data_IF_482764097546
#
_entry.id   IF_482764097546
#
_cell.length_a   1.000
_cell.length_b   1.000
_cell.length_c   1.000
_cell.angle_alpha   90.00
_cell.angle_beta   90.00
_cell.angle_gamma   90.00
#
_symmetry.space_group_name_H-M   'P 1'
#
loop_
_entity.id
_entity.type
_entity.pdbx_description
1 polymer ?
#
# COMPACT_ATOMS: atom_id res chain seq x y z
N UNK A 1 -18.72 -3.89 14.50
CA UNK A 1 -17.57 -4.73 14.36
C UNK A 1 -17.25 -5.46 12.61
N UNK A 2 -16.32 -4.35 11.91
CA UNK A 2 -16.42 -5.11 10.47
C UNK A 2 -15.50 -6.11 10.54
N UNK A 3 -16.21 -7.03 9.80
CA UNK A 3 -15.70 -8.46 10.08
C UNK A 3 -14.50 -8.21 8.70
N UNK A 4 -13.69 -8.32 8.70
CA UNK A 4 -12.39 -7.83 7.71
C UNK A 4 -12.30 -9.29 7.26
N UNK A 5 -12.63 -9.26 5.85
CA UNK A 5 -13.30 -10.57 4.67
C UNK A 5 -11.76 -11.32 4.47
N UNK A 6 -11.94 -12.59 4.37
CA UNK A 6 -10.62 -12.94 4.18
C UNK A 6 -9.55 -12.49 2.46
N UNK A 7 -10.35 -11.87 1.95
CA UNK A 7 -9.63 -11.24 0.67
C UNK A 7 -8.85 -9.70 1.41
N UNK A 8 -9.53 -9.56 2.15
CA UNK A 8 -9.25 -8.09 2.86
C UNK A 8 -7.31 -8.38 3.80
N UNK A 9 -7.95 -9.60 4.97
CA UNK A 9 -6.96 -10.03 5.79
C UNK A 9 -5.61 -10.69 4.45
N UNK A 10 -6.02 -10.95 3.71
CA UNK A 10 -4.63 -11.68 2.67
C UNK A 10 -4.37 -10.71 1.81
N UNK A 11 -5.21 -9.37 1.47
CA UNK A 11 -4.31 -8.18 0.90
C UNK A 11 -3.65 -7.30 1.45
N UNK A 12 -3.97 -7.42 2.72
CA UNK A 12 -3.29 -6.68 4.34
C UNK A 12 -1.80 -7.39 4.35
N UNK A 13 -1.96 -9.02 4.75
CA UNK A 13 -1.03 -9.02 4.57
C UNK A 13 0.01 -9.05 3.67
N UNK A 14 0.21 -9.44 2.41
CA UNK A 14 1.08 -9.02 1.11
C UNK A 14 1.48 -7.93 1.27
N UNK A 15 0.98 -7.28 1.31
CA UNK A 15 1.03 -5.37 1.28
C UNK A 15 1.90 -5.00 2.81
N UNK A 16 1.90 -5.42 4.00
CA UNK A 16 2.68 -5.58 4.75
C UNK A 16 4.18 -6.23 4.54
N UNK A 17 4.20 -7.60 3.98
CA UNK A 17 5.20 -8.63 3.97
C UNK A 17 5.98 -7.62 3.07
N UNK A 18 5.68 -7.09 1.65
CA UNK A 18 6.47 -6.57 0.83
C UNK A 18 6.81 -5.36 1.26
N UNK A 19 6.38 -4.06 2.29
CA UNK A 19 6.52 -3.08 3.04
C UNK A 19 7.48 -3.40 4.05
N UNK A 20 7.53 -4.94 4.49
CA UNK A 20 8.72 -5.23 5.18
C UNK A 20 10.03 -5.42 4.62
N UNK A 21 9.74 -5.44 3.08
CA UNK A 21 10.88 -6.08 2.32
C UNK A 21 11.52 -4.61 1.59
N UNK A 22 11.14 -3.83 1.87
CA UNK A 22 11.22 -2.37 1.40
C UNK A 22 10.77 -2.04 0.07
N UNK A 23 9.41 -2.62 -0.05
CA UNK A 23 8.87 -2.43 -1.14
C UNK A 23 7.61 -1.95 -1.73
N UNK A 24 7.75 -1.23 -2.03
CA UNK A 24 5.95 -0.45 -2.51
C UNK A 24 5.50 -1.75 -3.17
N UNK A 25 4.23 -2.10 -3.21
CA UNK A 25 3.53 -2.79 -3.55
C UNK A 25 2.51 -2.10 -5.14
N UNK A 26 2.65 -3.06 -5.72
CA UNK A 26 1.97 -2.65 -6.85
C UNK A 26 0.56 -3.42 -7.27
N UNK A 27 -0.96 -2.34 -7.66
CA UNK A 27 -1.65 -3.07 -7.79
C UNK A 27 -1.70 -4.70 -8.63
N UNK A 28 -0.55 -4.92 -9.52
CA UNK A 28 -0.19 -5.92 -10.47
C UNK A 28 0.47 -6.96 -9.42
N UNK A 29 1.26 -6.90 -8.40
CA UNK A 29 1.66 -7.29 -7.84
C UNK A 29 1.12 -8.27 -6.69
N UNK A 30 -0.18 -7.13 -6.21
CA UNK A 30 -1.65 -7.89 -5.41
C UNK A 30 -2.32 -8.77 -6.22
N UNK A 31 -2.41 -8.30 -7.49
CA UNK A 31 -3.34 -8.90 -8.48
C UNK A 31 -2.67 -10.27 -8.76
N UNK A 32 -1.59 -10.66 -8.86
CA UNK A 32 -0.80 -11.53 -8.72
C UNK A 32 -0.77 -12.71 -7.62
N UNK A 33 -0.35 -12.13 -6.49
CA UNK A 33 -0.25 -12.54 -5.34
C UNK A 33 -1.50 -12.97 -4.47
N UNK A 34 -2.65 -12.51 -4.98
CA UNK A 34 -4.03 -12.97 -4.41
C UNK A 34 -4.33 -13.59 -5.06
N UNK A 35 -4.17 -13.84 -6.36
CA UNK A 35 -5.27 -14.59 -7.55
C UNK A 35 -5.87 -13.88 -8.21
N UNK A 36 -5.98 -12.74 -7.46
CA UNK A 36 -7.50 -11.98 -8.15
C UNK A 36 -7.25 -10.65 -9.10
N UNK A 37 -7.79 -10.82 -10.32
CA UNK A 37 -8.01 -9.51 -11.20
C UNK A 37 -8.28 -8.22 -9.99
N UNK A 38 -8.07 -7.01 -11.21
CA UNK A 38 -8.00 -5.73 -10.53
C UNK A 38 -9.46 -5.67 -10.16
N UNK A 39 -10.23 -5.64 -10.90
CA UNK A 39 -12.00 -5.32 -10.81
C UNK A 39 -12.58 -5.78 -9.54
N UNK A 40 -11.97 -7.23 -8.78
CA UNK A 40 -12.44 -7.95 -7.66
C UNK A 40 -11.11 -7.07 -6.84
N UNK A 41 -10.03 -6.72 -7.00
CA UNK A 41 -9.28 -6.33 -6.01
C UNK A 41 -9.40 -4.33 -5.60
N UNK A 42 -9.37 -4.01 -6.35
CA UNK A 42 -10.22 -2.70 -6.40
C UNK A 42 -10.86 -1.96 -5.07
N UNK A 43 -11.55 -2.91 -5.51
CA UNK A 43 -13.04 -2.67 -3.97
C UNK A 43 -12.24 -2.51 -2.76
N UNK A 44 -11.83 -4.15 -2.66
CA UNK A 44 -11.10 -4.27 -1.44
C UNK A 44 -9.75 -3.13 -0.93
N UNK A 45 -9.14 -2.79 -1.74
CA UNK A 45 -7.90 -1.86 -1.89
C UNK A 45 -8.43 -0.14 -1.31
N UNK A 46 -9.92 -0.17 -1.75
CA UNK A 46 -10.02 1.14 -1.12
C UNK A 46 -10.96 1.04 0.10
N UNK A 47 -11.82 -0.06 0.02
CA UNK A 47 -12.16 -0.19 1.62
C UNK A 47 -11.14 -0.17 2.65
N UNK A 48 -9.73 -1.11 2.17
CA UNK A 48 -8.74 -0.78 3.17
C UNK A 48 -7.83 0.38 3.31
N UNK A 49 -8.06 1.30 2.46
CA UNK A 49 -7.82 2.71 2.56
C UNK A 49 -8.61 3.80 3.32
N UNK A 50 -10.09 3.72 3.04
CA UNK A 50 -11.24 3.87 4.44
C UNK A 50 -10.99 3.97 5.23
N UNK A 51 -10.80 2.38 5.70
CA UNK A 51 -10.12 2.04 6.93
C UNK A 51 -8.88 2.21 7.74
N UNK A 52 -8.02 3.20 6.46
CA UNK A 52 -7.23 3.34 7.24
C UNK A 52 -5.77 2.52 7.49
N UNK A 53 -5.49 1.64 6.79
CA UNK A 53 -5.14 0.17 6.96
C UNK A 53 -3.70 0.00 5.94
N UNK A 54 -4.15 1.21 5.06
CA UNK A 54 -3.28 1.46 3.83
C UNK A 54 -3.30 3.43 3.41
N UNK A 55 -2.60 3.20 2.48
CA UNK A 55 -2.55 4.55 1.80
C UNK A 55 -2.19 3.99 0.53
N UNK A 56 -2.97 4.61 -0.65
CA UNK A 56 -2.79 4.40 -1.92
C UNK A 56 -1.88 5.83 -2.57
N UNK A 57 -0.95 5.39 -2.62
CA UNK A 57 0.08 6.40 -3.43
C UNK A 57 -0.15 6.90 -4.61
N UNK A 58 -0.63 6.62 -5.47
CA UNK A 58 -1.23 6.73 -6.51
C UNK A 58 -1.80 5.56 -7.25
N UNK A 59 -1.95 5.62 -8.48
CA UNK A 59 -3.46 4.44 -9.68
C UNK A 59 -2.87 3.44 -9.31
N UNK A 60 -1.64 3.03 -9.14
CA UNK A 60 -0.69 1.92 -9.30
C UNK A 60 -0.25 1.55 -7.93
N UNK A 61 -0.05 2.09 -7.01
CA UNK A 61 0.74 1.92 -6.05
C UNK A 61 0.42 2.14 -4.66
N UNK A 62 0.24 1.06 -3.60
CA UNK A 62 0.24 1.22 -2.13
C UNK A 62 1.06 1.00 -1.23
N UNK A 63 0.55 1.14 -0.07
CA UNK A 63 1.36 1.14 0.94
C UNK A 63 0.80 0.75 2.25
N UNK A 64 1.46 0.54 3.37
CA UNK A 64 0.94 -0.07 4.94
C UNK A 64 0.75 1.01 5.71
N UNK A 65 -0.20 1.49 6.48
CA UNK A 65 -0.80 2.50 7.87
C UNK A 65 -0.36 1.89 9.05
N UNK A 66 0.37 2.23 9.96
CA UNK A 66 1.31 3.29 9.86
C UNK A 66 2.61 3.09 8.74
N UNK A 67 2.74 4.83 8.07
CA UNK A 67 3.68 4.35 6.87
C UNK A 67 5.24 3.73 7.29
N UNK A 68 5.88 2.75 6.99
CA UNK A 68 6.88 1.81 7.34
C UNK A 68 8.28 3.42 7.30
N UNK A 69 8.85 2.83 8.24
CA UNK A 69 10.19 4.05 8.50
C UNK A 69 10.90 4.09 7.31
N UNK A 70 11.33 3.26 6.86
CA UNK A 70 11.50 3.73 5.65
C UNK A 70 11.30 4.76 4.12
N UNK A 71 10.19 4.73 4.30
CA UNK A 71 9.60 4.97 3.51
C UNK A 71 9.14 6.58 3.62
N UNK A 72 8.95 6.65 5.17
CA UNK A 72 9.11 8.36 6.09
C UNK A 72 10.46 8.91 5.41
N UNK A 73 11.28 8.30 5.95
CA UNK A 73 12.54 8.33 5.40
C UNK A 73 12.94 9.18 3.82
N UNK A 74 12.34 8.13 3.06
CA UNK A 74 12.22 8.34 1.86
C UNK A 74 11.52 9.71 1.36
N UNK A 75 10.61 9.85 1.69
CA UNK A 75 9.71 11.04 1.86
C UNK A 75 10.05 12.46 2.53
N UNK A 76 11.36 12.08 3.44
CA UNK A 76 12.14 13.52 4.01
C UNK A 76 13.18 13.97 2.92
N UNK A 77 14.13 12.71 2.51
CA UNK A 77 15.26 13.07 1.86
C UNK A 77 14.64 14.02 0.12
N UNK A 78 13.39 13.30 -0.25
CA UNK A 78 13.21 14.04 -1.31
C UNK A 78 11.92 15.64 -1.69
N UNK A 79 11.49 15.36 0.00
CA UNK A 79 11.53 16.76 0.11
C UNK A 79 12.58 17.95 0.46
N UNK A 80 13.57 17.56 1.11
CA UNK A 80 14.85 17.99 1.34
C UNK A 80 15.73 18.64 0.26
N UNK A 81 15.59 17.52 -1.24
CA UNK A 81 16.34 18.32 -2.30
C UNK A 81 15.40 19.08 -3.21
N UNK A 82 14.12 18.71 -2.98
CA UNK A 82 13.34 19.65 -3.92
C UNK A 82 13.30 21.40 -3.14
N UNK A 83 13.06 21.43 -1.91
CA UNK A 83 14.08 22.59 -1.40
C UNK A 83 15.37 23.30 -1.57
N UNK A 84 16.49 22.32 -1.90
CA UNK A 84 17.49 22.86 -2.71
C UNK A 84 17.39 23.22 -4.45
N UNK A 85 16.59 22.54 -4.86
CA UNK A 85 16.41 23.18 -6.45
C UNK A 85 15.57 24.58 -6.63
N UNK A 86 15.33 25.08 -5.16
CA UNK A 86 14.56 26.33 -5.68
C UNK A 86 15.48 27.39 -5.45
#
# INVERSE_FOLDING_TARGET
>A
MDRVTDIERKTLTIINNMSQLHRIPTIDDLCQKTGRGKQRLLPVIEQLAHDRKVKILNAKQVIMLPLPRWYERELEEKARQTDIDL
#
